data_IF_358916395623
#
_entry.id   IF_358916395623
#
_cell.length_a   1.000
_cell.length_b   1.000
_cell.length_c   1.000
_cell.angle_alpha   90.00
_cell.angle_beta   90.00
_cell.angle_gamma   90.00
#
_symmetry.space_group_name_H-M   'P 1'
#
loop_
_entity.id
_entity.type
_entity.pdbx_description
1 polymer ?
#
# COMPACT_ATOMS: atom_id res chain seq x y z
N UNK A 1 16.12 -7.23 31.06
CA UNK A 1 14.08 -7.80 30.75
C UNK A 1 14.33 -6.94 29.40
N UNK A 2 13.46 -7.90 28.71
CA UNK A 2 13.04 -7.54 27.41
C UNK A 2 11.82 -6.59 27.48
N UNK A 3 11.55 -5.49 26.99
CA UNK A 3 10.22 -4.83 27.16
C UNK A 3 8.90 -5.46 26.80
N UNK A 4 7.86 -5.01 27.50
CA UNK A 4 6.52 -5.99 26.80
C UNK A 4 6.28 -5.82 25.57
N UNK A 5 6.16 -6.68 24.89
CA UNK A 5 5.97 -7.04 23.55
C UNK A 5 4.35 -6.30 23.28
N UNK A 6 4.16 -5.00 23.27
CA UNK A 6 2.93 -4.52 22.68
C UNK A 6 1.69 -5.01 21.56
N UNK A 7 1.34 -6.17 22.22
CA UNK A 7 0.68 -6.94 20.92
C UNK A 7 -0.12 -5.44 19.78
N UNK A 8 0.63 -5.49 18.74
CA UNK A 8 -0.30 -4.59 17.93
C UNK A 8 -0.72 -5.29 16.18
N UNK A 9 -1.42 -5.46 16.43
CA UNK A 9 -2.09 -5.48 14.67
C UNK A 9 -1.70 -4.95 13.75
N UNK A 10 -1.24 -5.00 12.96
CA UNK A 10 -0.86 -4.17 11.40
C UNK A 10 -1.79 -4.20 10.45
N UNK A 11 -2.05 -3.42 9.83
CA UNK A 11 -2.88 -3.27 8.29
C UNK A 11 -1.82 -3.13 7.68
N UNK A 12 -1.63 -3.56 6.15
CA UNK A 12 -0.64 -3.17 5.20
C UNK A 12 -1.28 -2.98 4.01
N UNK A 13 -1.44 -1.31 3.22
CA UNK A 13 -2.29 -1.08 2.57
C UNK A 13 -1.04 -0.87 1.52
N UNK A 14 -1.32 -1.42 0.28
CA UNK A 14 -0.58 -0.96 -1.11
C UNK A 14 -1.37 -0.54 -2.28
N UNK A 15 -0.80 0.65 -2.46
CA UNK A 15 -1.52 1.63 -3.56
C UNK A 15 -0.71 1.43 -4.74
N UNK A 16 -0.98 1.01 -6.13
CA UNK A 16 -0.59 1.36 -7.07
C UNK A 16 -1.25 2.64 -7.80
N UNK A 17 -0.62 3.61 -7.89
CA UNK A 17 -0.86 4.85 -8.33
C UNK A 17 -0.75 5.08 -10.31
N UNK A 18 -1.85 6.18 -10.59
CA UNK A 18 -1.68 6.22 -12.10
C UNK A 18 0.01 7.55 -12.04
N UNK A 19 0.06 8.31 -11.25
CA UNK A 19 1.85 8.78 -11.15
C UNK A 19 1.98 9.02 -10.00
N UNK A 20 3.38 9.59 -9.88
CA UNK A 20 4.14 9.45 -8.27
C UNK A 20 3.43 10.45 -7.63
N UNK A 21 2.49 11.27 -8.13
CA UNK A 21 1.85 11.84 -7.03
C UNK A 21 0.57 11.50 -6.13
N UNK A 22 1.04 11.56 -4.65
CA UNK A 22 -0.28 11.02 -3.60
C UNK A 22 -1.78 11.13 -3.77
N UNK A 23 -2.02 12.41 -4.68
CA UNK A 23 -3.69 12.56 -5.24
C UNK A 23 -3.84 11.58 -6.87
N UNK A 24 -2.93 11.76 -6.79
CA UNK A 24 -3.23 10.68 -8.28
C UNK A 24 -4.14 9.63 -8.16
N UNK A 25 -4.82 9.14 -9.21
CA UNK A 25 -6.29 8.00 -8.63
C UNK A 25 -5.35 6.68 -8.38
N UNK A 26 -5.18 5.96 -7.90
CA UNK A 26 -5.38 4.14 -7.67
C UNK A 26 -6.23 3.48 -8.99
N UNK A 27 -5.08 2.94 -9.47
CA UNK A 27 -4.74 1.64 -10.36
C UNK A 27 -4.56 0.60 -10.05
N UNK A 28 -4.45 -0.08 -9.14
CA UNK A 28 -4.45 -1.66 -8.49
C UNK A 28 -4.09 -1.20 -6.95
N UNK A 29 -4.61 -2.34 -6.26
CA UNK A 29 -3.90 -1.89 -5.31
C UNK A 29 -4.22 -3.59 -3.91
N UNK A 30 -3.70 -3.26 -3.48
CA UNK A 30 -3.63 -5.07 -1.81
C UNK A 30 -4.07 -4.55 -0.79
N UNK A 31 -4.29 -5.26 0.28
CA UNK A 31 -4.91 -5.11 1.45
C UNK A 31 -4.45 -5.80 2.21
N UNK A 32 -3.48 -6.11 3.14
CA UNK A 32 -3.22 -7.03 4.30
C UNK A 32 -3.42 -6.74 5.54
N UNK A 33 -3.93 -8.25 6.29
CA UNK A 33 -4.39 -7.86 7.77
C UNK A 33 -3.78 -8.77 8.48
N UNK A 34 -3.01 -7.98 9.05
CA UNK A 34 -2.11 -9.18 10.25
C UNK A 34 -2.77 -10.02 10.66
N UNK A 35 -3.76 -10.46 11.64
CA UNK A 35 -4.49 -11.23 11.73
C UNK A 35 -4.43 -12.83 11.45
N UNK A 36 -3.80 -12.45 9.88
CA UNK A 36 -4.07 -13.86 9.15
C UNK A 36 -5.82 -14.44 9.00
N UNK A 37 -7.13 -14.02 8.97
CA UNK A 37 -8.16 -14.35 9.01
C UNK A 37 -8.35 -14.16 8.04
N UNK A 38 -8.34 -12.73 7.29
CA UNK A 38 -8.19 -13.11 5.97
C UNK A 38 -7.45 -13.02 4.58
N UNK A 39 -7.47 -13.72 3.62
CA UNK A 39 -6.94 -14.07 2.77
C UNK A 39 -7.55 -13.22 1.11
N UNK A 40 -7.18 -12.00 1.27
CA UNK A 40 -7.14 -11.31 -0.06
C UNK A 40 -6.65 -11.80 -1.69
N UNK A 41 -7.72 -12.31 -2.51
CA UNK A 41 -6.83 -12.49 -3.69
C UNK A 41 -7.10 -11.00 -4.31
N UNK A 42 -5.77 -10.97 -5.92
CA UNK A 42 -6.64 -10.10 -6.78
C UNK A 42 -7.36 -10.34 -7.40
N UNK A 43 -8.27 -8.96 -7.53
CA UNK A 43 -9.80 -9.26 -8.35
C UNK A 43 -11.06 -9.40 -7.22
N UNK A 44 -10.72 -9.95 -5.55
CA UNK A 44 -11.86 -9.67 -4.78
C UNK A 44 -12.71 -8.67 -4.59
N UNK A 45 -12.31 -7.91 -5.08
CA UNK A 45 -12.95 -6.23 -4.52
C UNK A 45 -12.60 -5.38 -6.25
N UNK A 46 -13.49 -5.04 -6.71
CA UNK A 46 -13.23 -3.76 -8.57
C UNK A 46 -12.72 -2.43 -8.08
N UNK A 47 -13.38 -2.20 -6.52
CA UNK A 47 -12.97 -0.61 -5.81
C UNK A 47 -11.81 -0.67 -4.71
N UNK A 48 -10.90 0.13 -5.25
CA UNK A 48 -10.31 0.31 -4.45
C UNK A 48 -10.56 0.90 -2.69
N UNK A 49 -9.93 0.42 -1.68
CA UNK A 49 -10.60 1.05 -0.26
C UNK A 49 -10.44 2.66 -0.43
N UNK A 50 -9.90 3.24 -1.14
CA UNK A 50 -9.54 4.89 -1.58
C UNK A 50 -9.20 5.28 -2.68
N UNK A 51 -10.02 6.03 -3.21
CA UNK A 51 -9.38 6.77 -4.46
C UNK A 51 -7.68 7.43 -4.62
N UNK A 52 -7.23 7.66 -3.62
CA UNK A 52 -5.72 8.45 -3.83
C UNK A 52 -4.92 8.07 -2.53
N UNK A 53 -3.96 8.02 -2.75
CA UNK A 53 -3.10 7.94 -1.77
C UNK A 53 -3.25 9.03 -0.33
N UNK A 54 -3.81 9.93 -1.07
CA UNK A 54 -3.79 11.20 -0.20
C UNK A 54 -5.13 10.67 0.74
N UNK A 55 -6.37 10.30 0.08
CA UNK A 55 -7.39 10.48 1.13
C UNK A 55 -6.93 8.86 1.89
N UNK A 56 -5.93 7.54 1.43
CA UNK A 56 -5.86 6.97 2.67
C UNK A 56 -4.43 7.59 3.85
N UNK A 57 -4.06 9.04 3.62
CA UNK A 57 -3.14 9.96 4.76
C UNK A 57 -4.74 10.33 5.78
N UNK A 58 -5.12 10.69 4.87
CA UNK A 58 -6.25 11.61 5.28
C UNK A 58 -7.34 11.05 6.60
N UNK A 59 -7.03 9.56 6.17
CA UNK A 59 -8.00 8.42 7.31
C UNK A 59 -6.78 7.80 7.96
N UNK A 60 -5.69 8.50 8.34
CA UNK A 60 -4.70 8.47 9.15
C UNK A 60 -3.68 7.14 9.11
N UNK A 61 -3.88 6.69 7.86
CA UNK A 61 -2.52 5.82 6.98
C UNK A 61 -1.27 6.44 7.24
N UNK A 62 -0.16 5.64 7.52
CA UNK A 62 1.27 6.33 7.62
C UNK A 62 1.58 5.88 6.33
N UNK A 63 2.26 6.03 5.82
CA UNK A 63 3.50 6.54 4.64
C UNK A 63 4.63 5.84 5.18
N UNK A 64 5.33 4.43 4.40
CA UNK A 64 6.00 3.83 4.86
C UNK A 64 7.24 3.58 4.00
N UNK A 65 6.77 3.56 2.39
CA UNK A 65 7.29 3.04 1.40
C UNK A 65 6.84 4.17 0.21
N UNK A 66 7.78 5.06 -0.56
CA UNK A 66 7.38 5.02 -1.85
C UNK A 66 8.34 4.85 -3.14
N UNK A 67 8.04 4.57 -4.18
CA UNK A 67 8.91 3.42 -5.35
C UNK A 67 9.60 5.17 -5.99
N UNK A 68 10.92 5.12 -5.69
CA UNK A 68 11.69 5.99 -6.53
C UNK A 68 11.95 6.07 -7.84
N UNK A 69 11.71 6.87 -7.98
CA UNK A 69 11.56 7.74 -9.69
C UNK A 69 12.74 7.42 -10.20
N UNK A 70 12.40 6.15 -11.04
CA UNK A 70 13.99 5.45 -11.93
C UNK A 70 13.42 6.00 -13.15
N UNK A 71 14.30 6.37 -13.95
CA UNK A 71 14.67 6.70 -15.30
C UNK A 71 14.06 5.09 -16.04
N UNK A 72 13.62 5.25 -17.39
CA UNK A 72 13.97 4.58 -17.92
C UNK A 72 15.02 4.11 -18.56
N UNK A 73 15.85 3.02 -18.95
CA UNK A 73 17.18 2.44 -19.67
C UNK A 73 16.93 2.92 -21.16
N UNK A 74 17.83 3.10 -21.83
CA UNK A 74 17.62 2.70 -23.70
C UNK A 74 17.55 1.14 -23.99
N UNK A 75 16.52 1.43 -24.53
CA UNK A 75 15.67 0.09 -25.07
C UNK A 75 14.18 -0.45 -24.53
N UNK A 76 13.95 0.11 -23.01
CA UNK A 76 12.88 -0.57 -22.46
C UNK A 76 11.80 0.30 -22.97
N UNK A 77 11.45 1.10 -24.33
CA UNK A 77 10.39 2.18 -24.21
C UNK A 77 9.39 0.80 -24.70
N UNK A 78 9.30 -0.08 -24.92
CA UNK A 78 8.61 -1.03 -25.39
C UNK A 78 8.22 -2.47 -24.99
N UNK A 79 8.90 -2.25 -23.72
CA UNK A 79 8.68 -3.88 -22.63
C UNK A 79 8.11 -3.45 -21.34
N UNK A 80 6.84 -4.29 -21.46
CA UNK A 80 6.18 -4.68 -20.25
C UNK A 80 6.82 -4.59 -19.11
N UNK A 81 6.27 -3.89 -18.25
CA UNK A 81 6.80 -3.61 -16.73
C UNK A 81 5.83 -3.82 -15.52
N UNK A 82 6.14 -4.04 -14.51
CA UNK A 82 5.74 -3.32 -13.31
C UNK A 82 4.86 -2.17 -13.31
N UNK A 83 3.86 -2.04 -12.67
CA UNK A 83 3.62 -0.77 -12.15
C UNK A 83 4.15 0.02 -11.13
N UNK A 84 4.66 1.29 -11.41
CA UNK A 84 6.04 2.05 -11.28
C UNK A 84 5.50 2.62 -10.06
N UNK A 85 4.48 3.05 -9.52
CA UNK A 85 4.27 3.90 -8.60
C UNK A 85 3.68 3.41 -7.44
N UNK A 86 4.33 2.42 -6.75
CA UNK A 86 4.17 1.67 -5.72
C UNK A 86 4.15 2.53 -4.29
N UNK A 87 2.87 2.82 -4.04
CA UNK A 87 3.33 3.15 -1.64
C UNK A 87 2.83 1.90 -1.11
N UNK A 88 3.64 1.98 0.13
CA UNK A 88 3.17 1.48 1.15
C UNK A 88 2.65 1.90 2.36
N UNK A 89 1.63 1.58 2.89
CA UNK A 89 0.77 2.07 3.96
C UNK A 89 0.69 1.36 4.92
N UNK A 90 1.20 1.73 6.22
CA UNK A 90 0.60 0.84 7.25
C UNK A 90 -0.20 1.40 8.35
N UNK A 91 -1.25 0.48 9.18
CA UNK A 91 -2.19 1.36 10.65
C UNK A 91 -1.40 0.47 11.56
N UNK A 92 -1.26 0.52 12.24
CA UNK A 92 -1.00 -0.36 13.47
C UNK A 92 -2.44 -0.18 15.13
N UNK A 93 -2.89 -1.19 14.93
CA UNK A 93 -4.34 -1.02 16.00
C UNK A 93 -3.26 -2.02 17.11
N UNK A 94 -3.86 -1.22 18.45
CA UNK A 94 -4.17 -2.03 19.74
C UNK A 94 -4.74 -3.33 19.65
N UNK A 95 -4.12 -4.97 19.68
CA UNK A 95 -4.74 -6.07 19.46
C UNK A 95 -5.41 -5.58 21.11
N UNK A 96 -6.78 -6.61 21.05
CA UNK A 96 -7.11 -6.69 21.83
C UNK A 96 -6.67 -7.58 23.31
N UNK A 97 -6.55 -7.01 24.23
CA UNK A 97 -6.17 -8.49 25.43
C UNK A 97 -6.77 -9.68 25.56
#
# INVERSE_FOLDING_TARGET
MAAPKENLRQQVLVLYLGSSALDSGVIAWALYDGTGQSRRMAGDEDEPPYATGLAALEDGWRLIQASPLIQHGTGDEFRTGYLKYEFFFEKLYPTPE
#
